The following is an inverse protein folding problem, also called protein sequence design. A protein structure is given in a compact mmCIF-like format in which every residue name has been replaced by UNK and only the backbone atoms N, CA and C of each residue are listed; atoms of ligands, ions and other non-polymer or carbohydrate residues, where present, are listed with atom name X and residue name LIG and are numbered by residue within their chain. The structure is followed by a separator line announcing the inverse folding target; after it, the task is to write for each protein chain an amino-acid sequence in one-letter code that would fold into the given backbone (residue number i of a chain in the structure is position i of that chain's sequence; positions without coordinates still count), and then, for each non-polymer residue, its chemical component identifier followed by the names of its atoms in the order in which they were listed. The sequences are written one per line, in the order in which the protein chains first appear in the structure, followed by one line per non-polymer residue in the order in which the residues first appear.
data_IF_045366192715
#
_entry.id   IF_045366192715
#
_cell.length_a   1.000
_cell.length_b   1.000
_cell.length_c   1.000
_cell.angle_alpha   90.00
_cell.angle_beta   90.00
_cell.angle_gamma   90.00
#
_symmetry.space_group_name_H-M   'P 1'
#
loop_
_entity.id
_entity.type
_entity.pdbx_description
1 polymer ?
#
# COMPACT_ATOMS: atom_id res chain seq x y z
N UNK A 1 -7.04 5.84 9.01
CA UNK A 1 -5.98 6.56 8.77
C UNK A 1 -5.36 6.12 10.08
N UNK A 2 -5.49 6.30 10.97
CA UNK A 2 -4.32 5.67 12.61
C UNK A 2 -4.05 5.06 12.46
N UNK A 3 -4.52 3.84 12.33
CA UNK A 3 -4.51 2.52 11.94
C UNK A 3 -3.43 1.93 11.21
N UNK A 4 -3.48 2.39 9.89
CA UNK A 4 -3.04 1.99 8.64
C UNK A 4 -1.28 2.61 9.09
N UNK A 5 -1.85 4.02 9.60
CA UNK A 5 -0.29 4.79 9.49
C UNK A 5 0.80 3.99 10.96
N UNK A 6 -0.20 3.22 11.89
CA UNK A 6 0.79 2.73 12.69
C UNK A 6 1.19 1.32 12.55
N UNK A 7 0.61 0.69 11.38
CA UNK A 7 1.12 -0.55 10.94
C UNK A 7 2.33 -0.47 9.62
N UNK A 8 1.90 0.83 9.25
CA UNK A 8 3.29 1.11 8.46
C UNK A 8 4.78 1.43 9.32
N UNK A 9 4.53 1.94 10.25
CA UNK A 9 5.48 2.35 11.21
C UNK A 9 5.88 0.82 11.78
N UNK A 10 5.72 -0.20 11.78
CA UNK A 10 6.04 -1.40 12.19
C UNK A 10 6.46 -2.43 10.92
N UNK A 11 6.59 -1.54 10.01
CA UNK A 11 7.42 -2.23 8.70
C UNK A 11 8.39 -1.63 8.90
N UNK A 12 9.75 -2.21 7.70
CA UNK A 12 11.49 -1.35 7.44
C UNK A 12 10.52 -0.32 7.09
N UNK A 13 10.24 0.06 6.64
CA UNK A 13 9.69 1.64 5.73
C UNK A 13 10.63 2.70 6.84
N UNK A 14 11.52 3.81 6.27
CA UNK A 14 12.50 4.66 6.44
C UNK A 14 11.39 5.85 7.26
N UNK A 15 10.27 5.89 6.44
CA UNK A 15 9.52 7.47 6.40
C UNK A 15 7.76 6.76 5.87
N UNK A 16 6.68 7.39 6.62
CA UNK A 16 5.44 7.60 6.59
C UNK A 16 5.06 8.38 5.86
N UNK A 17 4.06 8.86 5.06
CA UNK A 17 3.70 10.42 4.75
C UNK A 17 2.60 10.06 4.33
N UNK A 18 1.57 10.92 3.99
CA UNK A 18 0.11 11.15 4.21
C UNK A 18 -0.08 11.99 2.64
N UNK A 19 -0.27 11.32 1.27
CA UNK A 19 -0.86 12.00 0.42
C UNK A 19 -2.41 12.62 0.75
N UNK A 20 -2.68 13.72 0.97
CA UNK A 20 -4.25 14.65 0.99
C UNK A 20 -4.66 15.65 0.89
N UNK A 21 -5.32 16.64 0.13
CA UNK A 21 -5.89 17.52 -0.66
C UNK A 21 -6.25 18.22 0.52
N UNK A 22 -6.32 17.98 1.80
CA UNK A 22 -6.98 18.81 2.68
C UNK A 22 -6.73 20.04 3.82
N UNK A 23 -5.14 20.31 3.23
CA UNK A 23 -4.39 21.32 3.83
C UNK A 23 -4.15 21.52 5.26
N UNK A 24 -4.70 19.75 5.72
CA UNK A 24 -3.80 19.73 7.20
C UNK A 24 -2.38 19.76 7.29
N UNK A 25 -1.59 19.99 8.18
CA UNK A 25 -0.33 19.77 8.34
C UNK A 25 0.35 18.57 8.58
N UNK A 26 1.63 18.05 7.74
CA UNK A 26 2.04 17.19 7.75
C UNK A 26 1.72 16.50 6.41
N UNK A 27 0.42 16.43 5.84
CA UNK A 27 0.22 16.08 4.58
C UNK A 27 0.27 16.85 3.49
N UNK A 28 0.65 16.17 2.47
CA UNK A 28 1.07 17.17 1.41
C UNK A 28 -0.01 17.19 0.02
N UNK A 29 -0.54 18.08 -0.82
CA UNK A 29 -1.51 17.74 -1.80
C UNK A 29 -0.67 16.72 -3.38
N UNK A 30 -1.72 16.87 -3.87
CA UNK A 30 -1.43 16.50 -5.34
C UNK A 30 -1.15 17.65 -6.13
N UNK A 31 0.07 17.44 -7.18
CA UNK A 31 0.80 18.04 -8.04
C UNK A 31 0.05 18.54 -9.02
N UNK A 32 -0.96 17.37 -9.54
CA UNK A 32 -2.34 17.89 -10.73
C UNK A 32 -3.50 17.25 -9.74
N UNK A 33 -4.15 17.60 -9.09
CA UNK A 33 -5.50 17.31 -8.03
C UNK A 33 -6.26 16.60 -9.09
N UNK A 34 -6.81 15.78 -8.59
CA UNK A 34 -8.25 15.47 -9.59
C UNK A 34 -7.85 13.74 -10.61
N UNK A 35 -6.85 13.86 -10.53
CA UNK A 35 -6.32 12.54 -11.27
C UNK A 35 -6.43 11.29 -10.57
N UNK A 36 -6.92 11.15 -9.64
CA UNK A 36 -6.86 9.51 -8.77
C UNK A 36 -5.90 9.28 -8.09
N UNK A 37 -5.69 8.49 -7.71
CA UNK A 37 -4.64 8.05 -6.83
C UNK A 37 -3.25 7.81 -7.54
N UNK A 38 -3.02 8.01 -8.87
CA UNK A 38 -2.01 8.04 -9.70
C UNK A 38 -1.31 9.60 -9.48
N UNK A 39 -1.99 10.74 -9.05
CA UNK A 39 -1.47 11.91 -8.75
C UNK A 39 -0.74 11.95 -7.74
N UNK A 40 -1.18 11.28 -6.52
CA UNK A 40 -0.67 11.28 -5.12
C UNK A 40 0.64 10.59 -4.75
N UNK A 41 0.59 9.48 -5.78
CA UNK A 41 1.80 8.58 -6.49
C UNK A 41 2.97 9.78 -7.01
N UNK A 42 2.60 10.18 -7.79
CA UNK A 42 3.77 11.50 -8.63
C UNK A 42 3.66 12.13 -7.82
N UNK A 43 3.40 12.57 -6.49
CA UNK A 43 3.77 13.90 -5.81
C UNK A 43 4.63 13.33 -4.78
N UNK A 44 4.72 11.79 -4.40
CA UNK A 44 5.51 11.52 -3.37
C UNK A 44 6.53 10.98 -4.05
N UNK A 45 6.52 10.38 -5.55
CA UNK A 45 8.23 9.98 -6.32
C UNK A 45 8.83 11.41 -6.46
N UNK A 46 7.78 12.91 -6.66
CA UNK A 46 8.73 13.83 -7.00
C UNK A 46 9.49 14.41 -5.81
N UNK A 47 8.50 13.82 -4.62
CA UNK A 47 9.14 14.77 -3.22
C UNK A 47 9.91 14.19 -2.62
N UNK A 48 10.10 13.00 -2.97
CA UNK A 48 11.61 11.58 -2.49
C UNK A 48 12.06 10.68 -3.50
N UNK A 49 12.96 11.61 -4.49
CA UNK A 49 13.72 11.28 -5.49
C UNK A 49 14.14 10.16 -5.33
N UNK A 50 15.04 9.87 -4.74
CA UNK A 50 15.97 8.69 -3.95
C UNK A 50 15.25 7.87 -3.35
N UNK A 51 14.17 7.49 -2.96
CA UNK A 51 13.64 6.39 -1.69
C UNK A 51 12.60 6.15 -3.07
N UNK A 52 12.35 4.68 -3.06
CA UNK A 52 11.64 3.75 -3.02
C UNK A 52 10.11 4.00 -2.82
N UNK A 53 8.92 3.81 -2.86
CA UNK A 53 7.94 4.11 -2.50
C UNK A 53 7.11 2.57 -2.28
N UNK A 54 6.47 2.59 -1.20
CA UNK A 54 5.68 1.56 -0.90
C UNK A 54 4.02 2.44 -0.74
N UNK A 55 2.85 2.19 -1.56
CA UNK A 55 2.40 2.53 -1.58
C UNK A 55 0.82 1.95 -1.13
N UNK A 56 0.20 2.52 -0.09
CA UNK A 56 -1.20 1.70 0.56
C UNK A 56 -2.53 2.64 0.73
N UNK A 57 -3.24 2.53 -0.12
CA UNK A 57 -4.90 2.80 0.13
C UNK A 57 -5.43 2.92 1.55
N UNK A 58 -6.07 3.87 1.87
CA UNK A 58 -6.44 3.42 3.52
C UNK A 58 -8.13 2.87 3.34
N UNK A 59 -8.21 2.45 2.77
CA UNK A 59 -9.40 1.77 2.57
C UNK A 59 -9.48 -0.04 2.38
N UNK A 60 -8.09 -0.38 2.63
CA UNK A 60 -7.78 -1.76 3.57
C UNK A 60 -7.58 -2.18 4.61
N UNK A 61 -8.92 -2.70 5.30
CA UNK A 61 -8.81 -2.52 6.49
C UNK A 61 -8.27 -3.85 7.74
N UNK A 62 -8.29 -4.88 6.45
CA UNK A 62 -7.39 -6.23 7.10
C UNK A 62 -5.80 -6.42 6.36
N UNK A 63 -5.91 -5.29 5.95
CA UNK A 63 -4.00 -5.53 5.84
C UNK A 63 -3.49 -5.58 7.27
N UNK A 64 -1.92 -6.24 6.47
CA UNK A 64 -1.32 -6.83 8.02
C UNK A 64 -0.31 -6.82 7.60
N UNK A 65 0.83 -6.17 8.38
CA UNK A 65 2.68 -6.05 8.71
C UNK A 65 2.98 -6.89 7.74
N UNK A 66 3.14 -8.29 7.96
CA UNK A 66 3.47 -9.58 7.52
C UNK A 66 3.41 -9.29 6.00
N UNK A 67 2.12 -9.12 5.34
CA UNK A 67 1.87 -8.58 4.56
C UNK A 67 2.37 -7.70 3.44
N UNK A 68 2.89 -6.40 4.28
CA UNK A 68 3.32 -5.29 3.68
C UNK A 68 5.03 -5.49 3.32
N UNK A 69 5.10 -6.16 4.44
CA UNK A 69 6.70 -6.52 4.55
C UNK A 69 7.18 -7.40 3.50
N UNK A 70 6.30 -8.44 3.13
CA UNK A 70 6.58 -8.98 2.28
C UNK A 70 6.40 -8.44 0.65
N UNK A 71 6.23 -7.55 0.57
CA UNK A 71 6.24 -6.68 -0.67
C UNK A 71 7.23 -5.66 -0.90
N UNK A 72 7.56 -5.39 0.19
CA UNK A 72 8.82 -4.33 0.50
C UNK A 72 10.27 -5.45 0.42
N UNK A 73 10.10 -6.24 0.76
CA UNK A 73 11.25 -7.30 1.07
C UNK A 73 11.22 -8.25 -0.60
N UNK A 74 10.78 -8.29 -1.50
CA UNK A 74 10.39 -8.35 -2.40
C UNK A 74 10.55 -7.52 -3.63
N UNK A 75 10.47 -6.23 -3.35
CA UNK A 75 10.93 -4.73 -4.32
C UNK A 75 12.29 -4.61 -4.11
N UNK A 76 13.10 -4.95 -2.48
CA UNK A 76 14.20 -4.61 -2.66
C UNK A 76 15.45 -5.89 -2.64
N UNK A 77 14.67 -6.91 -2.74
CA UNK A 77 15.64 -8.17 -3.33
C UNK A 77 15.32 -8.30 -4.94
N UNK A 78 14.86 -7.81 -5.62
CA UNK A 78 14.20 -8.45 -6.96
C UNK A 78 14.73 -7.42 -7.89
N UNK A 79 15.01 -5.91 -6.89
CA UNK A 79 14.85 -4.42 -7.60
C UNK A 79 14.18 -4.20 -8.73
N UNK A 80 12.89 -4.97 -8.34
CA UNK A 80 11.69 -5.04 -9.35
C UNK A 80 10.09 -4.31 -8.76
N UNK A 81 9.54 -3.64 -9.21
CA UNK A 81 8.04 -3.17 -8.76
C UNK A 81 6.84 -4.32 -8.73
N UNK A 82 6.60 -4.38 -7.44
CA UNK A 82 5.58 -5.21 -6.93
C UNK A 82 4.54 -5.45 -6.48
N UNK A 83 3.32 -5.92 -7.01
CA UNK A 83 2.01 -5.81 -6.68
C UNK A 83 1.83 -7.31 -5.89
N UNK A 84 0.31 -7.59 -5.77
CA UNK A 84 -0.41 -8.70 -5.26
C UNK A 84 -1.48 -8.81 -6.62
N UNK A 85 -1.02 -10.11 -7.12
CA UNK A 85 -1.76 -10.55 -8.16
C UNK A 85 -2.60 -9.28 -9.21
N UNK A 86 -3.31 -9.07 -9.13
CA UNK A 86 -4.06 -8.30 -10.22
C UNK A 86 -4.69 -7.03 -9.40
N UNK A 87 -4.22 -6.68 -8.71
CA UNK A 87 -4.79 -5.58 -7.67
C UNK A 87 -3.83 -4.40 -8.08
N UNK A 88 -4.42 -3.69 -8.35
CA UNK A 88 -3.50 -2.04 -8.57
C UNK A 88 -2.73 -1.51 -7.22
N UNK A 89 -3.25 -1.66 -6.09
CA UNK A 89 -2.70 -1.09 -4.83
C UNK A 89 -2.95 -2.56 -3.77
N UNK A 90 -2.24 -2.31 -2.94
CA UNK A 90 -1.05 -2.06 -2.38
C UNK A 90 0.57 -2.31 -3.47
N UNK A 91 0.86 -1.27 -3.74
CA UNK A 91 2.19 -1.15 -4.57
C UNK A 91 3.68 -0.69 -4.07
N UNK A 92 5.03 -1.53 -4.47
CA UNK A 92 6.21 -1.35 -4.11
C UNK A 92 6.58 -0.75 -5.04
N UNK A 93 7.13 0.61 -5.70
CA UNK A 93 7.12 1.25 -6.65
C UNK A 93 8.57 2.00 -6.42
N UNK A 94 9.40 1.12 -7.26
CA UNK A 94 11.17 1.65 -7.28
C UNK A 94 11.05 2.69 -7.81
N UNK A 95 11.24 3.76 -7.71
CA UNK A 95 11.13 5.48 -7.89
C UNK A 95 12.67 5.85 -8.52
N UNK A 96 12.59 5.72 -9.27
CA UNK A 96 13.73 6.22 -10.80
C UNK A 96 13.35 7.33 -11.35
N UNK A 97 14.14 7.81 -12.29
CA UNK A 97 14.10 8.85 -13.18
C UNK A 97 13.69 8.58 -14.07
N UNK A 98 13.33 7.74 -15.02
CA UNK A 98 12.47 7.31 -15.82
C UNK A 98 11.02 6.93 -15.13
N UNK A 99 11.09 6.34 -13.73
CA UNK A 99 9.65 6.31 -13.30
C UNK A 99 8.72 7.77 -12.95
N UNK A 100 9.67 8.74 -12.51
CA UNK A 100 8.89 10.33 -12.49
C UNK A 100 8.87 10.74 -13.97
N UNK A 101 9.53 10.60 -14.43
CA UNK A 101 9.52 11.05 -16.18
C UNK A 101 7.96 10.49 -16.65
N UNK A 102 8.26 8.92 -16.63
CA UNK A 102 6.86 8.73 -16.93
C UNK A 102 5.51 8.80 -16.45
N UNK A 103 5.26 8.97 -14.98
CA UNK A 103 4.45 9.68 -14.08
C UNK A 103 3.92 10.90 -14.42
N UNK A 104 4.81 12.00 -14.72
CA UNK A 104 4.60 13.50 -15.18
C UNK A 104 3.93 13.33 -16.58
N UNK A 105 4.59 12.01 -17.54
CA UNK A 105 4.17 12.40 -18.66
C UNK A 105 2.92 11.81 -18.84
N UNK A 106 2.48 11.20 -18.06
CA UNK A 106 1.08 10.09 -17.97
C UNK A 106 -0.15 11.17 -17.85
N UNK A 107 0.42 12.21 -16.39
CA UNK A 107 -0.69 13.25 -15.99
C UNK A 107 -0.78 14.13 -17.01
N UNK A 108 0.58 14.82 -17.45
CA UNK A 108 0.13 15.48 -18.66
C UNK A 108 -0.24 15.67 -19.93
N UNK A 109 0.15 14.55 -20.17
CA UNK A 109 0.05 14.22 -21.90
C UNK A 109 -1.13 13.58 -22.13
N UNK A 110 -1.66 12.47 -20.99
CA UNK A 110 -2.89 11.80 -21.33
C UNK A 110 -4.12 11.75 -20.72
N UNK A 111 -4.79 11.08 -20.81
CA UNK A 111 -6.34 11.13 -20.34
C UNK A 111 -6.44 9.90 -19.57
N UNK A 112 -5.68 8.84 -19.02
CA UNK A 112 -5.55 8.27 -18.71
C UNK A 112 -4.72 7.58 -16.92
N UNK A 113 -5.84 7.58 -16.21
CA UNK A 113 -4.96 7.85 -14.77
C UNK A 113 -4.58 6.60 -14.05
N UNK A 114 -5.03 5.62 -14.55
CA UNK A 114 -4.87 4.29 -14.14
C UNK A 114 -3.46 3.87 -13.43
N UNK A 115 -3.37 3.54 -12.05
CA UNK A 115 -2.51 2.55 -12.07
C UNK A 115 -1.92 1.50 -12.35
N UNK A 116 -2.65 0.77 -12.51
CA UNK A 116 -2.66 -0.52 -13.58
C UNK A 116 -1.63 -0.06 -14.73
N UNK A 117 -2.49 0.58 -15.89
CA UNK A 117 -2.24 1.31 -17.36
C UNK A 117 -0.74 1.91 -17.03
N UNK A 118 -0.03 2.45 -16.10
CA UNK A 118 0.99 3.33 -15.89
C UNK A 118 1.94 1.86 -15.55
N UNK A 119 1.49 1.14 -14.64
CA UNK A 119 2.07 -0.06 -14.30
C UNK A 119 2.72 -1.13 -15.88
N UNK A 120 2.20 -1.29 -16.64
CA UNK A 120 2.62 -1.73 -18.13
C UNK A 120 3.72 -0.96 -18.90
N UNK A 121 4.06 0.24 -18.33
CA UNK A 121 5.45 0.59 -18.58
C UNK A 121 7.09 0.28 -17.88
N UNK A 122 6.75 -0.83 -17.01
CA UNK A 122 7.47 -1.35 -16.11
C UNK A 122 7.66 -2.57 -16.04
N UNK A 123 8.31 -3.49 -15.27
CA UNK A 123 8.88 -4.60 -15.24
C UNK A 123 8.24 -4.60 -13.68
N UNK A 124 7.06 -5.86 -13.71
CA UNK A 124 6.04 -5.83 -12.78
C UNK A 124 6.00 -7.04 -11.70
N UNK A 125 6.76 -7.76 -10.84
CA UNK A 125 6.23 -8.77 -10.69
C UNK A 125 5.35 -8.86 -9.52
N UNK A 126 4.81 -10.23 -9.91
CA UNK A 126 2.98 -10.53 -9.14
C UNK A 126 3.00 -10.90 -8.13
N UNK A 127 3.21 -10.86 -6.70
CA UNK A 127 3.22 -12.04 -5.41
C UNK A 127 1.84 -12.44 -5.63
N UNK A 128 1.99 -14.30 -5.14
CA UNK A 128 0.20 -14.55 -4.53
C UNK A 128 0.60 -14.13 -3.02
N UNK A 129 -0.79 -13.69 -2.60
CA UNK A 129 -1.44 -13.53 -1.01
C UNK A 129 -1.29 -15.01 -0.88
N UNK A 130 -1.05 -15.38 0.61
CA UNK A 130 -1.19 -16.17 1.43
C UNK A 130 -2.61 -16.74 1.42
N UNK A 131 -3.50 -15.22 1.97
CA UNK A 131 -5.10 -15.38 2.53
C UNK A 131 -4.99 -14.14 1.50
N UNK A 132 -6.47 -13.91 1.17
CA UNK A 132 -6.86 -13.07 0.25
C UNK A 132 -7.67 -11.65 0.71
N UNK A 133 -8.21 -12.45 2.22
CA UNK A 133 -8.52 -11.43 3.64
C UNK A 133 -7.69 -10.24 3.68
N UNK A 134 -6.34 -9.78 3.19
CA UNK A 134 -5.38 -8.51 3.40
C UNK A 134 -6.37 -7.40 2.15
N UNK A 135 -6.28 -8.00 1.43
CA UNK A 135 -6.77 -6.92 0.06
C UNK A 135 -8.34 -6.73 -0.16
N UNK A 136 -9.06 -7.05 1.20
CA UNK A 136 -10.22 -6.41 1.21
C UNK A 136 -10.59 -5.28 1.44
N UNK A 137 -11.20 -4.82 0.42
CA UNK A 137 -11.65 -3.51 0.01
C UNK A 137 -13.02 -3.23 0.71
N UNK A 138 -13.03 -1.81 1.60
CA UNK A 138 -14.14 -1.82 2.01
C UNK A 138 -14.71 -0.17 1.90
N UNK A 139 -15.82 -0.17 0.77
CA UNK A 139 -15.69 1.08 0.14
C UNK A 139 -17.49 1.49 1.06
N UNK A 140 -17.84 0.72 1.86
CA UNK A 140 -19.58 0.66 2.48
C UNK A 140 -19.29 0.61 3.86
N UNK A 141 -19.88 1.02 4.52
CA UNK A 141 -19.97 1.20 6.30
C UNK A 141 -20.74 -0.41 6.91
N UNK A 142 -20.86 -1.18 5.88
CA UNK A 142 -21.24 -2.62 5.75
C UNK A 142 -20.25 -3.07 5.71
N UNK A 143 -19.49 -3.22 4.40
CA UNK A 143 -18.43 -3.88 4.54
C UNK A 143 -17.02 -3.80 5.61
N UNK A 144 -17.01 -2.16 6.14
CA UNK A 144 -16.04 -2.33 7.17
C UNK A 144 -16.50 -2.68 8.51
N UNK A 145 -17.72 -2.74 8.78
CA UNK A 145 -18.40 -3.47 9.80
C UNK A 145 -17.84 -4.87 9.72
N UNK A 146 -18.29 -5.72 8.62
CA UNK A 146 -18.01 -7.01 8.15
C UNK A 146 -16.86 -6.79 8.29
N UNK A 147 -15.43 -6.39 8.26
CA UNK A 147 -14.34 -6.38 8.25
C UNK A 147 -14.14 -6.49 9.69
N UNK A 148 -14.39 -5.57 10.47
CA UNK A 148 -13.96 -5.26 12.16
C UNK A 148 -14.39 -6.73 12.68
N UNK A 149 -15.51 -7.17 12.34
CA UNK A 149 -15.99 -8.56 12.88
C UNK A 149 -14.69 -9.34 13.01
N UNK A 150 -14.38 -9.45 11.62
CA UNK A 150 -13.38 -10.76 11.43
C UNK A 150 -11.87 -10.50 12.28
N UNK A 151 -11.71 -9.11 12.49
CA UNK A 151 -10.63 -8.86 13.63
C UNK A 151 -10.88 -9.68 14.73
N UNK A 152 -12.07 -9.22 15.07
CA UNK A 152 -12.36 -9.96 16.57
C UNK A 152 -12.00 -11.33 16.73
N UNK A 153 -12.51 -11.98 16.04
CA UNK A 153 -12.86 -13.31 15.52
C UNK A 153 -10.97 -13.86 15.87
N UNK A 154 -10.07 -12.77 14.79
CA UNK A 154 -8.72 -13.49 14.27
C UNK A 154 -7.73 -13.83 15.81
N UNK A 155 -7.94 -12.36 16.68
CA UNK A 155 -7.52 -12.60 18.00
C UNK A 155 -7.64 -13.42 19.14
N UNK A 156 -8.66 -14.31 18.82
CA UNK A 156 -9.28 -15.00 20.26
C UNK A 156 -9.16 -16.85 19.95
N UNK A 157 -7.96 -16.60 19.09
CA UNK A 157 -7.77 -18.40 19.03
C UNK A 157 -5.55 -18.33 19.23
N UNK A 158 -5.48 -17.66 20.34
CA UNK A 158 -4.60 -18.59 21.28
C UNK A 158 -4.42 -19.85 21.96
N UNK A 159 -3.93 -20.98 21.61
CA UNK A 159 -4.34 -22.01 22.52
C UNK A 159 -3.24 -21.70 23.85
N UNK A 160 -4.04 -21.87 24.64
CA UNK A 160 -3.83 -22.03 26.21
C UNK A 160 -3.40 -23.73 26.26
N UNK A 161 -1.85 -23.50 25.96
CA UNK A 161 -1.47 -25.12 26.51
C UNK A 161 -1.21 -24.82 28.11
N UNK A 162 -1.94 -25.52 28.41
CA UNK A 162 -2.26 -26.19 29.70
C UNK A 162 -0.88 -27.24 29.85
N UNK A 163 0.38 -26.55 30.52
CA UNK A 163 1.41 -27.15 31.02
C UNK A 163 0.92 -28.07 32.34
N UNK A 164 0.62 -29.57 32.13
CA UNK A 164 0.53 -30.80 32.99
C UNK A 164 1.68 -30.70 33.68
N UNK A 165 2.06 -30.12 34.89
CA UNK A 165 3.19 -30.68 35.92
C UNK A 165 2.81 -32.45 35.82
N UNK A 166 3.76 -33.26 35.87
CA UNK A 166 3.58 -34.26 36.60
C UNK A 166 4.75 -34.39 37.59
N UNK A 167 4.53 -34.70 39.25
CA UNK A 167 5.42 -35.31 40.01
C UNK A 167 6.82 -35.80 39.19
#
# INVERSE_FOLDING_TARGET
LTRTYQMLLETSVSKVVISRNDGEAGHFPDLYPGKGPLSGIHSAAMRFPNKNLLILPIDLPLMDVSTLQRLLDSGEKFSSNVRFGEHSLPLYLRNTETTRQTLDYTLRCTNSFSVDRFCTHFPLMKLQLRQQSPLFNSNTPEQWRFAMQHFETSECSVPTEVRHGTC
#
